data_IF_592840428520
#
_entry.id   IF_592840428520
#
_cell.length_a   1.000
_cell.length_b   1.000
_cell.length_c   1.000
_cell.angle_alpha   90.00
_cell.angle_beta   90.00
_cell.angle_gamma   90.00
#
_symmetry.space_group_name_H-M   'P 1'
#
loop_
_entity.id
_entity.type
_entity.pdbx_description
1 polymer ?
#
# COMPACT_ATOMS: atom_id res chain seq x y z
N UNK A 1 8.01 -31.08 -15.16
CA UNK A 1 9.48 -30.46 -14.73
C UNK A 1 9.69 -29.29 -13.83
N UNK A 2 10.08 -29.38 -12.83
CA UNK A 2 10.22 -28.58 -11.50
C UNK A 2 11.41 -28.04 -11.68
N UNK A 3 11.52 -26.95 -11.78
CA UNK A 3 12.96 -25.86 -11.94
C UNK A 3 13.26 -25.63 -10.71
N UNK A 4 14.21 -26.31 -9.88
CA UNK A 4 14.56 -25.29 -8.67
C UNK A 4 15.62 -24.47 -8.87
N UNK A 5 15.37 -23.39 -9.57
CA UNK A 5 16.31 -22.43 -9.17
C UNK A 5 16.85 -21.41 -7.90
N UNK A 6 17.69 -22.20 -7.47
CA UNK A 6 17.94 -21.38 -6.45
C UNK A 6 18.95 -19.94 -6.58
N UNK A 7 18.44 -19.03 -5.16
CA UNK A 7 19.17 -17.70 -5.59
C UNK A 7 20.12 -17.67 -5.62
N UNK A 8 21.26 -18.31 -5.64
CA UNK A 8 22.75 -18.04 -6.12
C UNK A 8 22.43 -18.01 -8.04
N UNK A 9 21.43 -18.39 -8.62
CA UNK A 9 21.43 -19.16 -10.09
C UNK A 9 21.14 -17.62 -11.06
N UNK A 10 20.12 -16.83 -10.38
CA UNK A 10 19.44 -15.50 -10.63
C UNK A 10 20.60 -14.52 -11.03
N UNK A 11 21.18 -14.52 -9.61
CA UNK A 11 22.27 -13.31 -9.68
C UNK A 11 23.31 -13.67 -10.60
N UNK A 12 24.44 -14.82 -10.71
CA UNK A 12 24.66 -15.71 -11.61
C UNK A 12 24.45 -15.58 -12.68
N UNK A 13 23.14 -15.79 -13.04
CA UNK A 13 22.70 -15.35 -14.64
C UNK A 13 22.37 -13.70 -14.94
N UNK A 14 21.89 -13.01 -14.07
CA UNK A 14 21.92 -11.54 -14.75
C UNK A 14 23.31 -11.45 -14.83
N UNK A 15 24.03 -11.53 -13.90
CA UNK A 15 25.58 -11.03 -14.00
C UNK A 15 26.39 -11.28 -14.91
N UNK A 16 26.26 -12.97 -15.63
CA UNK A 16 26.80 -13.43 -16.77
C UNK A 16 26.04 -13.01 -18.30
N UNK A 17 24.87 -12.85 -18.33
CA UNK A 17 24.43 -11.99 -19.47
C UNK A 17 24.75 -10.93 -19.26
N UNK A 18 24.98 -10.20 -18.28
CA UNK A 18 25.30 -8.26 -18.44
C UNK A 18 26.89 -8.12 -18.70
N UNK A 19 27.68 -8.97 -18.43
CA UNK A 19 28.97 -8.85 -18.62
C UNK A 19 29.46 -9.52 -19.91
N UNK A 20 28.39 -10.58 -20.82
CA UNK A 20 28.49 -11.02 -22.49
C UNK A 20 28.31 -9.44 -23.10
N UNK A 21 26.81 -8.77 -22.74
CA UNK A 21 26.56 -7.65 -23.47
C UNK A 21 27.33 -6.47 -23.45
N UNK A 22 28.36 -6.40 -22.71
CA UNK A 22 29.35 -5.15 -22.06
C UNK A 22 30.65 -5.40 -22.47
N UNK A 23 31.00 -6.22 -22.84
CA UNK A 23 32.43 -6.58 -23.31
C UNK A 23 33.11 -6.38 -22.33
N UNK A 24 32.94 -6.35 -20.77
CA UNK A 24 33.67 -5.48 -19.48
C UNK A 24 34.57 -7.12 -19.51
N UNK A 25 35.66 -7.28 -19.88
CA UNK A 25 36.71 -8.29 -18.96
C UNK A 25 37.70 -7.24 -18.48
N UNK A 26 37.67 -8.17 -17.11
CA UNK A 26 38.19 -7.78 -15.74
C UNK A 26 37.52 -6.75 -14.72
N UNK A 27 36.95 -7.43 -13.44
CA UNK A 27 36.57 -7.01 -12.25
C UNK A 27 37.54 -7.51 -11.26
N UNK A 28 38.17 -7.02 -10.89
CA UNK A 28 39.29 -7.46 -9.61
C UNK A 28 38.29 -7.88 -8.09
N UNK A 29 38.75 -8.85 -7.63
CA UNK A 29 38.62 -9.68 -6.24
C UNK A 29 37.68 -9.28 -5.99
N UNK A 30 36.87 -10.73 -5.64
CA UNK A 30 35.39 -10.21 -5.07
C UNK A 30 35.63 -10.23 -2.94
N UNK A 31 34.77 -9.74 -2.49
CA UNK A 31 34.64 -9.83 -1.52
C UNK A 31 34.24 -11.39 -0.94
N UNK A 32 34.64 -11.96 -0.16
CA UNK A 32 34.15 -13.36 0.11
C UNK A 32 33.11 -13.78 0.05
N UNK A 33 32.43 -14.98 -0.47
CA UNK A 33 30.95 -15.45 -0.78
C UNK A 33 30.19 -14.94 0.98
N UNK A 34 30.47 -14.84 1.98
CA UNK A 34 29.58 -14.20 2.94
C UNK A 34 29.24 -13.06 3.17
N UNK A 35 30.32 -12.37 2.61
CA UNK A 35 29.64 -10.92 2.05
C UNK A 35 28.52 -10.59 0.61
N UNK A 36 28.38 -11.45 0.03
CA UNK A 36 26.80 -11.28 -0.79
C UNK A 36 25.99 -11.80 -0.05
N UNK A 37 25.81 -12.88 1.13
CA UNK A 37 24.63 -12.68 1.50
C UNK A 37 24.04 -11.87 2.55
N UNK A 38 24.81 -10.81 3.13
CA UNK A 38 24.18 -9.64 3.16
C UNK A 38 23.21 -9.09 2.55
N UNK A 39 22.33 -8.50 2.58
CA UNK A 39 20.78 -8.19 1.82
C UNK A 39 20.97 -6.42 2.00
N UNK A 40 22.00 -6.10 2.73
CA UNK A 40 22.61 -4.73 2.32
C UNK A 40 23.74 -5.02 0.97
N UNK A 41 24.71 -5.55 1.25
CA UNK A 41 25.54 -5.63 -0.08
C UNK A 41 24.96 -5.83 -1.20
N UNK A 42 23.70 -6.58 -1.30
CA UNK A 42 22.81 -6.59 -2.30
C UNK A 42 21.76 -5.52 -3.04
N UNK A 43 21.52 -4.69 -1.64
CA UNK A 43 20.76 -3.17 -2.10
C UNK A 43 22.03 -2.65 -2.53
N UNK A 44 22.91 -2.67 -2.09
CA UNK A 44 24.49 -1.79 -3.07
C UNK A 44 24.73 -1.77 -4.29
N UNK A 45 25.08 -3.16 -4.40
CA UNK A 45 24.88 -3.90 -5.47
C UNK A 45 23.95 -3.50 -6.98
N UNK A 46 22.62 -4.13 -6.32
CA UNK A 46 21.22 -3.53 -7.27
C UNK A 46 21.24 -1.72 -7.53
N UNK A 47 21.73 -0.94 -6.26
CA UNK A 47 21.64 0.59 -6.19
C UNK A 47 22.64 0.88 -7.88
N UNK A 48 23.73 -0.07 -7.34
CA UNK A 48 25.08 0.12 -8.77
C UNK A 48 24.73 0.38 -10.04
N UNK A 49 23.92 -1.02 -10.05
CA UNK A 49 23.48 -1.42 -11.40
C UNK A 49 22.45 -0.79 -12.14
N UNK A 50 21.76 -0.05 -10.90
CA UNK A 50 20.66 0.76 -11.45
C UNK A 50 21.17 2.22 -11.89
N UNK A 51 21.90 2.48 -11.61
CA UNK A 51 22.22 3.79 -11.57
C UNK A 51 23.89 3.48 -13.05
N UNK A 52 23.95 2.75 -13.00
CA UNK A 52 25.01 2.43 -14.34
C UNK A 52 23.92 2.62 -15.35
N UNK A 53 22.50 1.19 -15.55
CA UNK A 53 22.02 1.83 -16.62
C UNK A 53 21.01 2.49 -16.62
N UNK A 54 20.66 3.20 -16.06
CA UNK A 54 19.85 4.95 -15.86
C UNK A 54 20.91 6.36 -16.61
N UNK A 55 21.87 5.83 -16.58
CA UNK A 55 23.17 6.77 -16.93
C UNK A 55 24.12 6.08 -18.37
N UNK A 56 23.42 4.88 -18.57
CA UNK A 56 23.58 4.26 -19.87
C UNK A 56 23.42 5.45 -21.10
N UNK A 57 24.23 5.35 -22.44
CA UNK A 57 23.42 5.89 -23.88
C UNK A 57 22.22 5.58 -24.14
N UNK A 58 21.58 4.70 -23.93
CA UNK A 58 20.13 4.07 -24.08
C UNK A 58 19.44 3.80 -22.57
N UNK A 59 19.46 4.68 -21.87
CA UNK A 59 18.66 4.30 -20.78
C UNK A 59 17.36 3.29 -20.45
N UNK A 60 18.00 2.42 -19.57
CA UNK A 60 16.84 1.09 -19.56
C UNK A 60 16.74 0.51 -17.92
N UNK A 61 15.99 0.32 -17.04
CA UNK A 61 16.35 0.10 -16.15
C UNK A 61 15.19 -1.32 -16.16
N UNK A 62 15.57 -2.55 -15.92
CA UNK A 62 14.55 -3.90 -16.14
C UNK A 62 13.76 -3.70 -14.37
N UNK A 63 12.35 -3.67 -15.03
CA UNK A 63 11.94 -4.13 -13.34
C UNK A 63 12.08 -4.86 -12.50
N UNK A 64 12.63 -5.77 -13.25
CA UNK A 64 13.05 -6.87 -11.88
C UNK A 64 14.19 -6.38 -10.57
N UNK A 65 14.92 -5.29 -11.37
CA UNK A 65 15.46 -4.71 -10.37
C UNK A 65 14.85 -3.84 -9.49
N UNK A 66 14.12 -3.01 -9.43
CA UNK A 66 13.32 -2.00 -8.66
C UNK A 66 12.26 -2.91 -7.43
N UNK A 67 11.81 -4.38 -8.07
CA UNK A 67 11.19 -5.07 -7.37
C UNK A 67 11.88 -6.51 -6.62
N UNK A 68 13.43 -6.52 -6.87
CA UNK A 68 13.94 -6.91 -5.53
C UNK A 68 14.35 -6.26 -4.83
N UNK A 69 14.83 -4.70 -5.02
CA UNK A 69 15.33 -4.18 -4.34
C UNK A 69 14.32 -3.48 -3.37
N UNK A 70 13.24 -3.39 -3.22
CA UNK A 70 12.05 -2.86 -2.74
C UNK A 70 11.77 -4.46 -1.57
N UNK A 71 11.77 -5.42 -2.36
CA UNK A 71 11.81 -6.76 -1.46
C UNK A 71 12.49 -6.90 -0.78
N UNK A 72 14.21 -6.73 -0.99
CA UNK A 72 14.92 -6.56 -0.21
C UNK A 72 14.64 -5.85 1.18
N UNK A 73 14.28 -4.40 0.78
CA UNK A 73 13.96 -3.06 1.22
C UNK A 73 12.82 -3.94 2.81
N UNK A 74 11.93 -4.22 2.00
CA UNK A 74 10.58 -4.40 2.81
C UNK A 74 11.10 -5.92 3.95
N UNK A 75 11.90 -6.85 3.68
CA UNK A 75 12.39 -8.17 4.80
C UNK A 75 13.32 -7.38 5.59
N UNK A 76 14.27 -6.14 5.31
CA UNK A 76 14.58 -5.72 6.29
C UNK A 76 14.29 -4.40 7.53
N UNK A 77 13.45 -4.31 6.89
CA UNK A 77 12.41 -3.21 7.40
C UNK A 77 11.94 -3.51 8.68
N UNK A 78 11.48 -4.96 8.85
CA UNK A 78 10.75 -5.83 9.92
C UNK A 78 12.21 -5.56 10.91
N UNK A 79 13.59 -5.52 10.71
CA UNK A 79 14.76 -6.08 11.81
C UNK A 79 14.91 -4.54 12.84
N UNK A 80 14.26 -3.38 12.03
CA UNK A 80 14.55 -2.16 12.25
C UNK A 80 13.24 -1.80 13.26
N UNK A 81 12.41 -2.34 13.50
CA UNK A 81 11.01 -2.23 14.31
C UNK A 81 11.76 -1.58 16.08
N UNK A 82 11.08 -0.30 15.99
CA UNK A 82 11.67 0.68 16.62
C UNK A 82 12.42 1.71 16.08
N UNK A 83 13.02 0.92 15.24
CA UNK A 83 14.02 2.46 14.64
C UNK A 83 14.50 2.72 13.53
N UNK A 84 13.33 3.45 12.72
CA UNK A 84 13.19 3.61 11.60
C UNK A 84 14.42 4.67 10.84
N UNK A 85 14.32 5.01 11.91
CA UNK A 85 15.66 6.40 11.02
C UNK A 85 17.16 5.75 11.05
N UNK A 86 17.54 4.63 11.79
CA UNK A 86 19.11 3.75 11.66
C UNK A 86 18.61 2.74 10.43
N UNK A 87 17.57 2.48 10.56
CA UNK A 87 16.93 2.05 8.48
C UNK A 87 17.04 3.02 7.35
N UNK A 88 16.62 3.55 7.89
CA UNK A 88 16.52 5.37 6.85
C UNK A 88 18.09 5.81 6.15
N UNK A 89 19.26 5.50 7.38
CA UNK A 89 20.27 6.29 7.37
C UNK A 89 21.07 5.04 6.92
N UNK A 90 21.03 3.90 7.39
CA UNK A 90 21.90 2.35 6.65
C UNK A 90 21.29 2.21 5.14
N UNK A 91 19.71 2.70 4.78
CA UNK A 91 19.89 2.53 3.18
C UNK A 91 20.09 3.92 2.70
N UNK A 92 20.40 5.14 3.14
CA UNK A 92 21.26 6.24 2.13
C UNK A 92 22.69 6.36 2.29
N UNK A 93 23.64 5.44 3.32
CA UNK A 93 24.46 5.47 3.57
C UNK A 93 24.86 4.29 2.19
N UNK A 94 24.29 3.25 2.04
CA UNK A 94 24.20 2.43 0.97
C UNK A 94 23.84 2.48 -0.71
N UNK A 95 23.47 3.76 -0.94
CA UNK A 95 23.00 4.28 -2.05
C UNK A 95 24.02 5.21 -2.36
N UNK A 96 24.61 6.29 -0.95
CA UNK A 96 25.74 7.10 -1.22
C UNK A 96 26.79 5.95 -2.10
N UNK A 97 27.02 4.91 -1.31
CA UNK A 97 28.39 4.00 -1.51
C UNK A 97 28.32 4.06 -2.91
N UNK A 98 27.23 3.29 -3.57
CA UNK A 98 27.02 2.75 -4.65
C UNK A 98 26.96 3.95 -5.43
N UNK A 99 26.70 5.12 -5.52
CA UNK A 99 26.49 6.47 -6.31
C UNK A 99 28.48 6.42 -6.59
N UNK A 100 28.86 6.77 -5.56
CA UNK A 100 30.16 7.25 -5.90
C UNK A 100 31.25 6.09 -6.30
N UNK A 101 30.39 4.94 -6.29
CA UNK A 101 31.11 3.99 -7.54
C UNK A 101 30.92 3.92 -8.58
N UNK A 102 29.57 4.95 -9.34
CA UNK A 102 28.83 5.64 -10.33
C UNK A 102 29.54 6.63 -11.02
N UNK A 103 29.50 6.98 -10.28
CA UNK A 103 29.60 9.09 -10.36
C UNK A 103 31.38 9.80 -10.20
N UNK A 104 32.18 8.99 -8.97
CA UNK A 104 33.37 9.43 -8.96
C UNK A 104 32.93 10.25 -7.69
N UNK A 105 32.30 10.99 -7.53
CA UNK A 105 32.26 12.02 -6.76
C UNK A 105 31.15 12.01 -5.18
N UNK A 106 31.39 12.22 -4.24
CA UNK A 106 30.25 12.26 -3.02
C UNK A 106 28.97 13.02 -3.33
N UNK A 107 27.97 12.52 -3.41
CA UNK A 107 26.43 13.49 -3.06
C UNK A 107 26.12 13.77 -1.99
N UNK A 108 25.10 15.16 -2.16
CA UNK A 108 24.30 15.57 -1.47
C UNK A 108 23.53 14.28 -1.27
N UNK A 109 22.33 14.57 0.67
CA UNK A 109 21.62 13.77 0.67
C UNK A 109 20.46 14.26 -0.09
N UNK A 110 20.09 15.82 -0.96
CA UNK A 110 19.00 16.34 -2.03
C UNK A 110 19.56 15.46 -3.15
N UNK A 111 20.82 15.02 -3.68
CA UNK A 111 21.16 14.24 -4.80
C UNK A 111 20.65 12.83 -4.55
N UNK A 112 21.33 12.31 -3.29
CA UNK A 112 20.43 11.19 -2.77
C UNK A 112 19.00 10.49 -3.47
N UNK A 113 18.50 11.18 -2.40
CA UNK A 113 16.66 11.59 -2.76
C UNK A 113 16.40 11.16 -3.95
N UNK A 114 17.33 11.88 -4.74
CA UNK A 114 16.75 12.36 -6.31
C UNK A 114 17.09 11.16 -7.33
N UNK A 115 17.42 10.02 -6.44
CA UNK A 115 18.08 9.30 -7.65
C UNK A 115 16.98 8.18 -7.92
N UNK A 116 16.76 7.72 -9.02
CA UNK A 116 15.54 7.15 -9.44
C UNK A 116 15.80 5.76 -10.37
N UNK A 117 14.97 4.99 -10.58
CA UNK A 117 14.83 3.69 -11.24
C UNK A 117 14.27 4.04 -13.07
N UNK A 118 14.22 5.20 -12.91
CA UNK A 118 13.26 5.55 -14.55
C UNK A 118 13.71 7.05 -14.92
N UNK A 119 15.20 7.00 -15.63
CA UNK A 119 15.43 7.59 -16.32
C UNK A 119 14.49 7.76 -17.21
N UNK A 120 14.31 9.27 -17.80
CA UNK A 120 13.55 10.28 -18.35
C UNK A 120 11.89 9.57 -18.90
N UNK A 121 11.66 8.63 -17.63
CA UNK A 121 9.83 7.94 -18.08
C UNK A 121 9.23 9.52 -17.65
N UNK A 122 7.98 9.80 -18.73
CA UNK A 122 6.93 10.54 -18.49
C UNK A 122 6.07 9.20 -18.27
N UNK A 123 5.48 9.26 -17.10
CA UNK A 123 4.96 7.99 -16.35
C UNK A 123 3.41 7.51 -17.01
N UNK A 124 3.13 6.73 -17.53
CA UNK A 124 1.81 6.05 -18.14
C UNK A 124 1.06 6.82 -17.45
N UNK A 125 0.26 7.79 -17.35
CA UNK A 125 -1.04 8.44 -17.04
C UNK A 125 -1.01 9.45 -16.18
N UNK A 126 0.01 10.27 -16.62
CA UNK A 126 0.49 11.66 -15.81
C UNK A 126 0.88 11.53 -14.82
N UNK A 127 1.46 10.45 -13.87
CA UNK A 127 1.11 10.37 -12.59
C UNK A 127 2.80 10.04 -12.27
N UNK A 128 3.47 10.62 -11.46
CA UNK A 128 5.32 10.39 -11.03
C UNK A 128 5.65 9.28 -10.27
N UNK A 129 6.01 8.64 -10.81
CA UNK A 129 6.51 7.62 -9.99
C UNK A 129 8.10 8.10 -9.15
N UNK A 130 8.22 7.67 -7.89
CA UNK A 130 8.84 7.78 -7.23
C UNK A 130 10.44 7.20 -7.30
N UNK A 131 11.32 7.88 -7.04
CA UNK A 131 12.71 7.93 -7.04
C UNK A 131 12.82 6.25 -5.95
N UNK A 132 14.15 5.57 -6.44
CA UNK A 132 13.91 4.92 -5.11
C UNK A 132 14.94 4.72 -3.85
N UNK A 133 15.23 6.03 -3.75
CA UNK A 133 15.98 6.96 -2.87
C UNK A 133 14.30 7.30 -1.76
N UNK A 134 13.48 8.43 -2.21
CA UNK A 134 12.28 8.83 -2.00
C UNK A 134 11.56 7.82 -1.53
N UNK A 135 11.40 6.46 -2.59
CA UNK A 135 10.17 5.47 -2.20
C UNK A 135 10.77 4.88 -0.76
N UNK A 136 11.99 4.58 -0.48
CA UNK A 136 12.57 4.33 1.15
C UNK A 136 12.40 5.13 1.56
N UNK A 137 12.52 6.51 1.55
CA UNK A 137 12.73 7.05 2.85
C UNK A 137 11.27 7.25 2.81
N UNK A 138 10.28 7.58 1.91
CA UNK A 138 8.90 7.99 2.11
C UNK A 138 8.25 6.90 3.07
N UNK A 139 8.54 5.61 2.53
CA UNK A 139 8.30 4.30 2.98
C UNK A 139 8.32 3.99 4.45
N UNK A 140 9.64 4.51 5.10
CA UNK A 140 9.93 4.45 6.26
C UNK A 140 9.35 6.02 7.38
N UNK A 141 9.36 6.79 6.88
CA UNK A 141 8.93 7.83 7.33
C UNK A 141 7.03 7.38 7.68
N UNK A 142 6.42 6.78 6.73
CA UNK A 142 4.95 6.50 7.24
C UNK A 142 4.80 5.36 7.64
N UNK A 143 6.38 4.48 8.02
CA UNK A 143 6.02 3.01 9.08
C UNK A 143 6.23 3.63 10.32
N UNK A 144 7.36 5.15 10.24
CA UNK A 144 7.59 5.53 12.00
C UNK A 144 6.08 5.62 12.37
N UNK A 145 4.98 6.79 11.36
CA UNK A 145 4.33 7.59 11.81
C UNK A 145 3.14 6.34 11.95
N UNK A 146 2.75 5.39 11.40
CA UNK A 146 1.84 4.23 11.32
C UNK A 146 2.07 3.80 12.94
N UNK A 147 3.16 3.66 13.83
CA UNK A 147 3.34 2.99 14.91
C UNK A 147 2.64 3.73 16.05
N UNK A 148 3.15 5.05 16.11
CA UNK A 148 2.54 6.47 16.83
C UNK A 148 0.79 6.38 16.81
N UNK A 149 0.58 5.93 15.52
CA UNK A 149 -0.88 5.90 15.23
C UNK A 149 -1.60 4.52 15.84
N UNK A 150 -0.79 3.42 15.76
CA UNK A 150 -1.16 2.28 16.36
C UNK A 150 -0.32 2.17 18.12
N UNK A 151 0.30 3.16 18.62
CA UNK A 151 -0.02 3.11 19.90
C UNK A 151 -0.91 4.27 20.64
N UNK A 152 -1.50 5.08 19.80
CA UNK A 152 -3.08 5.61 19.96
C UNK A 152 -4.09 5.17 20.15
N UNK A 153 -4.40 4.69 18.69
CA UNK A 153 -5.34 4.18 18.91
C UNK A 153 -5.85 2.82 18.90
N UNK A 154 -5.01 1.64 19.01
CA UNK A 154 -5.22 0.23 19.60
C UNK A 154 -5.86 0.10 20.91
N UNK A 155 -6.22 1.29 21.64
CA UNK A 155 -7.02 1.44 22.61
C UNK A 155 -8.13 1.74 22.66
N UNK A 156 -8.84 2.48 21.58
CA UNK A 156 -9.98 2.86 21.40
C UNK A 156 -10.63 2.39 20.38
N UNK A 157 -10.02 0.90 19.61
CA UNK A 157 -10.54 0.65 18.07
C UNK A 157 -10.52 -0.88 18.45
N UNK A 158 -11.04 -1.85 17.53
CA UNK A 158 -10.99 -3.32 17.42
C UNK A 158 -9.93 -3.36 16.82
N UNK A 159 -9.43 -2.89 15.45
CA UNK A 159 -8.47 -3.17 14.79
C UNK A 159 -8.44 -2.15 13.44
N UNK A 160 -6.89 -2.10 13.13
CA UNK A 160 -6.53 -1.28 11.94
C UNK A 160 -5.79 -2.38 10.96
N UNK A 161 -6.73 -1.85 9.71
CA UNK A 161 -5.93 -2.21 8.31
C UNK A 161 -5.33 -1.49 7.51
N UNK A 162 -4.02 -1.63 7.00
CA UNK A 162 -3.55 -0.27 6.12
C UNK A 162 -3.78 -1.29 4.80
N UNK A 163 -4.08 -0.31 3.97
CA UNK A 163 -4.29 0.25 2.41
C UNK A 163 -3.03 0.38 1.44
N UNK A 164 -3.94 0.73 0.58
CA UNK A 164 -3.22 1.94 -0.10
C UNK A 164 -1.57 1.60 -0.83
N UNK A 165 -1.21 2.30 -1.20
CA UNK A 165 0.16 2.66 -1.44
C UNK A 165 1.25 1.36 -0.38
N UNK A 166 1.19 1.48 0.69
CA UNK A 166 1.62 0.77 1.70
C UNK A 166 1.42 -0.56 1.78
N UNK A 167 0.37 -1.08 1.22
CA UNK A 167 -0.23 -2.17 1.25
C UNK A 167 0.62 -3.19 -0.08
N UNK A 168 0.68 -1.88 -0.65
CA UNK A 168 0.89 -2.76 -2.49
C UNK A 168 1.99 -2.17 -2.94
N UNK A 169 2.98 -1.39 -2.29
CA UNK A 169 4.28 -0.79 -3.22
C UNK A 169 5.27 -0.61 -2.24
N UNK A 170 5.52 -0.76 -1.09
CA UNK A 170 5.90 -0.75 0.07
C UNK A 170 7.43 -0.05 -0.57
N UNK A 171 8.64 0.51 -0.33
CA UNK A 171 9.73 1.09 -0.82
C UNK A 171 9.75 1.17 -2.92
N UNK A 172 8.53 0.82 -3.32
CA UNK A 172 8.47 1.26 -5.16
C UNK A 172 7.88 2.23 -5.46
N UNK A 173 6.27 2.29 -4.49
CA UNK A 173 5.10 3.32 -5.49
C UNK A 173 4.85 4.75 -4.33
N UNK A 174 6.05 4.47 -3.26
CA UNK A 174 5.45 5.61 -1.89
C UNK A 174 5.86 6.75 -2.36
N UNK A 175 5.46 8.11 -2.48
CA UNK A 175 5.55 8.81 -3.16
C UNK A 175 5.98 10.06 -1.16
N UNK A 176 6.72 11.07 -1.73
CA UNK A 176 7.02 12.23 -0.87
C UNK A 176 6.46 13.64 -1.42
N UNK A 177 6.85 14.68 -1.41
CA UNK A 177 6.44 15.97 -1.84
C UNK A 177 5.40 16.57 -1.68
N UNK A 178 4.70 17.28 -3.28
CA UNK A 178 3.13 18.01 -2.85
C UNK A 178 2.42 16.65 -4.04
N UNK A 179 3.20 16.02 -4.36
CA UNK A 179 2.27 14.92 -4.45
C UNK A 179 2.29 13.53 -3.94
N UNK A 180 2.57 13.69 -2.78
CA UNK A 180 2.57 13.00 -2.01
C UNK A 180 1.68 11.32 -1.48
N UNK A 181 1.44 10.44 -1.27
CA UNK A 181 1.58 9.65 -1.17
C UNK A 181 0.72 9.86 0.19
N UNK A 182 -0.94 9.01 0.18
CA UNK A 182 -1.73 8.93 1.33
C UNK A 182 -0.92 7.51 2.36
N UNK A 183 -1.46 7.70 3.55
CA UNK A 183 -1.63 6.95 4.24
C UNK A 183 -2.91 6.21 4.26
N UNK A 184 -2.98 4.82 3.88
CA UNK A 184 -4.50 4.52 4.09
C UNK A 184 -4.79 3.50 4.99
N UNK A 185 -5.81 4.03 5.97
CA UNK A 185 -6.27 2.72 7.01
C UNK A 185 -7.50 2.51 6.94
N UNK A 186 -8.36 1.25 6.92
CA UNK A 186 -9.57 0.71 7.29
C UNK A 186 -9.27 0.48 9.10
N UNK A 187 -10.17 1.41 10.26
CA UNK A 187 -10.41 1.18 11.24
C UNK A 187 -11.61 1.10 11.86
N UNK A 188 -11.45 -0.10 12.52
CA UNK A 188 -12.40 -0.91 12.98
C UNK A 188 -12.82 -0.64 14.32
N UNK A 189 -13.96 0.20 14.42
CA UNK A 189 -14.21 0.34 16.28
C UNK A 189 -15.34 -0.23 16.80
N UNK A 190 -15.51 -0.57 18.14
CA UNK A 190 -16.66 -1.30 18.64
C UNK A 190 -18.05 -0.85 18.41
N UNK A 191 -18.54 0.68 18.38
CA UNK A 191 -19.52 1.19 17.91
C UNK A 191 -19.10 2.55 17.67
N UNK A 192 -19.57 3.06 17.11
CA UNK A 192 -20.05 4.59 16.40
C UNK A 192 -19.72 5.47 17.58
N UNK A 193 -20.10 5.38 19.11
CA UNK A 193 -19.49 6.04 20.25
C UNK A 193 -18.40 5.72 20.66
N UNK A 194 -17.48 5.40 20.21
CA UNK A 194 -15.70 5.41 19.95
C UNK A 194 -14.92 6.06 19.12
N UNK A 195 -15.64 6.81 18.24
CA UNK A 195 -14.96 7.76 17.19
C UNK A 195 -14.67 8.58 17.54
N UNK A 196 -15.51 9.47 18.44
CA UNK A 196 -14.83 10.75 19.58
C UNK A 196 -13.74 10.20 20.18
N UNK A 197 -13.65 9.49 20.95
CA UNK A 197 -12.72 9.16 21.56
C UNK A 197 -10.73 8.98 20.95
N UNK A 198 -11.11 7.97 19.31
CA UNK A 198 -10.73 7.57 18.45
C UNK A 198 -9.72 9.39 17.80
N UNK A 199 -10.92 10.38 17.72
CA UNK A 199 -10.45 11.51 17.53
C UNK A 199 -9.61 12.10 18.38
N UNK A 200 -9.84 12.29 19.56
CA UNK A 200 -9.58 12.94 20.87
C UNK A 200 -7.53 12.44 21.01
N UNK A 201 -7.48 10.85 20.58
CA UNK A 201 -6.55 10.50 20.56
C UNK A 201 -5.65 10.59 19.66
N UNK A 202 -5.88 10.76 18.29
CA UNK A 202 -4.92 11.14 17.33
C UNK A 202 -4.71 12.76 17.03
N UNK A 203 -5.71 13.54 17.78
CA UNK A 203 -4.89 15.09 18.47
C UNK A 203 -3.67 15.04 19.27
N UNK A 204 -3.12 14.16 20.00
CA UNK A 204 -2.44 13.60 21.18
C UNK A 204 -1.03 13.77 19.74
N UNK A 205 -1.12 13.27 18.69
CA UNK A 205 -0.12 13.24 17.81
C UNK A 205 0.37 14.87 17.40
N UNK A 206 1.94 14.61 17.59
CA UNK A 206 2.55 16.50 17.46
C UNK A 206 2.61 16.76 15.96
N UNK A 207 2.31 15.47 14.66
CA UNK A 207 1.71 15.76 13.64
C UNK A 207 0.79 15.49 13.29
N UNK A 208 -0.58 15.77 13.08
CA UNK A 208 -1.90 15.98 13.14
C UNK A 208 -2.28 17.07 13.08
N UNK A 209 -3.33 17.50 12.11
CA UNK A 209 -3.67 18.80 11.95
C UNK A 209 -4.60 18.70 12.51
N UNK A 210 -4.98 19.65 14.18
CA UNK A 210 -5.99 19.83 14.62
C UNK A 210 -7.43 20.69 13.80
N UNK A 211 -7.16 21.32 13.02
CA UNK A 211 -8.24 21.48 12.00
C UNK A 211 -8.57 20.72 11.40
N UNK A 212 -7.90 19.72 10.61
CA UNK A 212 -8.85 18.47 9.89
C UNK A 212 -9.48 17.46 10.80
N UNK A 213 -9.10 17.67 12.46
CA UNK A 213 -9.77 16.71 12.95
C UNK A 213 -11.05 17.29 13.24
N UNK A 214 -10.75 18.45 13.99
CA UNK A 214 -12.14 19.15 14.62
C UNK A 214 -13.71 19.47 12.93
N UNK A 215 -12.80 19.26 11.92
CA UNK A 215 -14.16 19.13 10.78
C UNK A 215 -13.99 17.69 10.58
N UNK A 216 -13.17 17.06 10.75
CA UNK A 216 -13.73 15.26 10.68
C UNK A 216 -14.86 15.00 12.10
N UNK A 217 -14.86 15.71 13.34
CA UNK A 217 -15.44 15.59 14.04
C UNK A 217 -16.71 16.20 14.32
N UNK A 218 -16.72 17.30 13.47
CA UNK A 218 -17.98 17.72 13.01
C UNK A 218 -18.95 17.13 12.29
N UNK A 219 -18.55 16.44 11.24
CA UNK A 219 -18.83 15.48 9.96
C UNK A 219 -19.29 14.28 10.88
N UNK A 220 -18.59 13.81 11.67
CA UNK A 220 -18.62 12.64 12.29
C UNK A 220 -20.27 12.83 12.99
N UNK A 221 -20.38 14.01 13.70
CA UNK A 221 -21.42 14.50 14.12
C UNK A 221 -22.49 14.74 13.40
N UNK A 222 -22.58 15.05 12.16
CA UNK A 222 -23.47 15.10 11.30
C UNK A 222 -24.41 13.69 10.78
N UNK A 223 -23.03 13.14 10.45
CA UNK A 223 -23.62 11.84 10.15
C UNK A 223 -24.23 11.12 11.48
N UNK A 224 -23.92 10.83 12.51
CA UNK A 224 -24.90 10.35 13.92
C UNK A 224 -25.81 10.73 13.55
N UNK A 225 -26.15 12.01 13.66
CA UNK A 225 -27.58 12.89 13.80
C UNK A 225 -28.36 11.88 12.29
N UNK A 226 -28.40 11.39 11.47
CA UNK A 226 -29.28 10.69 10.94
C UNK A 226 -29.31 9.57 11.22
N UNK A 227 -27.66 8.99 10.74
CA UNK A 227 -27.23 6.92 10.83
C UNK A 227 -26.65 6.55 11.75
N UNK A 228 -26.90 6.98 13.01
CA UNK A 228 -26.65 6.52 14.33
C UNK A 228 -26.44 4.79 14.68
N UNK A 229 -27.70 3.88 13.82
CA UNK A 229 -28.08 2.72 14.42
C UNK A 229 -27.74 2.34 13.23
N UNK A 230 -27.31 2.81 11.74
CA UNK A 230 -26.77 2.37 10.59
C UNK A 230 -25.73 1.26 10.64
N UNK A 231 -25.36 0.02 10.25
CA UNK A 231 -24.76 -0.92 9.92
C UNK A 231 -24.08 -0.94 9.40
N UNK A 232 -24.67 -0.66 7.83
CA UNK A 232 -24.06 -0.51 6.46
C UNK A 232 -23.66 0.69 5.93
N UNK A 233 -22.74 1.57 7.02
CA UNK A 233 -22.19 2.62 6.70
C UNK A 233 -20.54 2.62 6.87
N UNK A 234 -20.00 3.49 5.99
CA UNK A 234 -18.63 3.77 6.28
C UNK A 234 -18.61 5.31 6.65
N UNK A 235 -17.70 5.54 6.86
CA UNK A 235 -17.23 7.27 7.23
C UNK A 235 -15.87 7.07 6.56
N UNK A 236 -15.55 8.51 5.70
CA UNK A 236 -14.37 8.19 5.10
C UNK A 236 -13.67 10.08 5.35
N UNK A 237 -12.85 10.02 6.05
CA UNK A 237 -12.10 11.71 5.74
C UNK A 237 -10.41 11.35 5.84
N UNK A 238 -9.66 12.42 5.65
CA UNK A 238 -8.65 12.64 5.63
C UNK A 238 -8.29 14.13 7.10
N UNK A 239 -6.77 13.56 7.04
CA UNK A 239 -6.23 14.44 8.28
C UNK A 239 -4.59 14.51 7.50
N UNK A 240 -4.53 16.00 7.45
CA UNK A 240 -3.20 16.08 6.51
C UNK A 240 -1.99 15.83 8.09
N UNK A 241 -1.01 15.62 7.80
CA UNK A 241 0.39 14.97 8.50
C UNK A 241 1.30 15.89 8.12
N UNK A 242 2.35 16.57 9.20
CA UNK A 242 3.36 17.32 9.21
C UNK A 242 3.18 18.41 8.14
N UNK A 243 1.47 19.39 8.35
CA UNK A 243 1.37 20.35 7.75
C UNK A 243 1.78 21.80 8.17
N UNK A 244 2.22 21.69 9.72
CA UNK A 244 2.30 22.94 10.57
C UNK A 244 3.63 22.69 11.41
N UNK A 245 3.93 20.98 11.25
CA UNK A 245 5.49 20.97 12.20
C UNK A 245 6.34 20.65 11.09
N UNK A 246 7.89 20.31 11.54
CA UNK A 246 9.41 19.90 11.08
C UNK A 246 9.08 18.41 10.73
N UNK A 247 9.05 17.51 10.24
CA UNK A 247 9.18 16.20 10.34
C UNK A 247 10.98 15.84 10.47
N UNK A 248 11.18 15.42 11.63
CA UNK A 248 12.65 14.84 12.16
C UNK A 248 13.61 14.41 11.35
N UNK A 249 13.02 13.25 10.34
CA UNK A 249 13.36 12.51 9.36
C UNK A 249 13.77 13.16 8.77
N UNK A 250 13.30 13.73 7.91
CA UNK A 250 13.84 14.99 7.05
C UNK A 250 14.67 15.41 7.25
N UNK A 251 14.76 16.21 8.18
CA UNK A 251 15.87 16.88 9.04
C UNK A 251 17.35 16.46 9.30
N UNK A 252 17.06 14.92 9.73
CA UNK A 252 18.05 14.08 9.79
C UNK A 252 19.17 14.36 8.22
N UNK A 253 18.21 13.79 7.12
CA UNK A 253 18.96 14.02 5.79
C UNK A 253 18.89 15.67 5.31
N UNK A 254 18.81 16.38 5.94
CA UNK A 254 18.99 18.21 5.44
C UNK A 254 17.89 18.35 4.08
N UNK A 255 16.72 17.61 3.98
CA UNK A 255 15.99 17.63 3.31
C UNK A 255 14.93 17.92 2.77
N UNK A 256 15.24 19.67 2.20
CA UNK A 256 14.36 20.67 2.19
C UNK A 256 13.04 20.08 1.02
N UNK A 257 12.44 19.35 1.13
CA UNK A 257 11.01 18.97 0.78
C UNK A 257 10.08 18.65 1.15
N UNK A 258 9.05 18.93 0.86
CA UNK A 258 7.47 18.83 1.39
C UNK A 258 7.03 18.01 2.43
N UNK A 259 7.21 18.16 4.24
CA UNK A 259 7.16 17.39 4.89
C UNK A 259 5.76 16.57 4.58
N UNK A 260 4.83 17.10 4.01
CA UNK A 260 3.30 17.19 4.41
C UNK A 260 2.72 15.75 3.73
N UNK A 261 2.04 15.07 4.01
CA UNK A 261 1.01 13.98 3.41
C UNK A 261 -0.22 13.80 3.96
N UNK A 262 -1.19 12.90 3.77
CA UNK A 262 -2.52 12.66 4.06
C UNK A 262 -2.69 11.25 4.92
N UNK A 263 -3.38 11.20 5.99
CA UNK A 263 -3.74 9.95 6.37
C UNK A 263 -5.22 10.07 6.30
N UNK A 264 -5.38 8.93 5.11
CA UNK A 264 -7.23 8.51 5.11
C UNK A 264 -7.78 7.44 5.80
N UNK A 265 -8.78 8.00 6.85
CA UNK A 265 -8.97 7.07 7.73
C UNK A 265 -10.97 6.72 6.86
N UNK A 266 -10.64 5.66 6.75
CA UNK A 266 -11.97 4.87 6.74
C UNK A 266 -12.52 3.99 7.97
N UNK A 267 -13.92 4.67 8.41
CA UNK A 267 -13.83 4.52 10.15
C UNK A 267 -15.36 2.89 9.67
N UNK A 268 -15.58 2.08 10.53
CA UNK A 268 -16.92 1.28 10.39
C UNK A 268 -16.95 0.57 11.53
N UNK A 269 -17.94 0.47 11.76
CA UNK A 269 -18.61 -0.35 13.43
C UNK A 269 -17.87 -1.89 13.21
N UNK A 270 -18.10 -2.48 14.26
CA UNK A 270 -18.10 -3.62 14.11
C UNK A 270 -18.51 -4.37 13.21
N UNK A 271 -19.80 -4.56 13.52
CA UNK A 271 -20.89 -4.87 12.98
C UNK A 271 -20.90 -4.51 11.46
N UNK A 272 -20.14 -3.14 10.67
CA UNK A 272 -20.80 -2.96 9.50
C UNK A 272 -19.24 -3.57 9.16
N UNK A 273 -18.13 -4.07 9.78
CA UNK A 273 -16.93 -5.18 8.92
C UNK A 273 -17.45 -6.66 9.35
N UNK A 274 -18.22 -6.56 10.07
CA UNK A 274 -18.92 -8.00 10.20
C UNK A 274 -19.36 -8.41 8.54
N UNK A 275 -20.39 -7.51 8.46
CA UNK A 275 -21.17 -7.32 7.01
C UNK A 275 -20.32 -7.21 5.93
N UNK A 276 -19.36 -6.49 5.79
CA UNK A 276 -18.13 -6.11 4.95
C UNK A 276 -17.63 -7.13 4.64
N UNK A 277 -17.24 -7.47 5.49
CA UNK A 277 -15.97 -9.35 5.23
C UNK A 277 -17.20 -10.34 4.94
N UNK A 278 -18.53 -10.37 4.84
CA UNK A 278 -19.52 -11.15 4.78
C UNK A 278 -18.90 -12.22 5.58
N UNK A 279 -19.32 -12.01 6.72
CA UNK A 279 -19.43 -12.80 8.01
C UNK A 279 -20.26 -14.38 8.11
N UNK A 280 -21.93 -13.29 7.40
CA UNK A 280 -22.80 -14.35 7.69
C UNK A 280 -23.21 -14.82 6.43
N UNK A 281 -22.57 -15.06 5.51
CA UNK A 281 -21.90 -15.77 4.18
C UNK A 281 -20.95 -16.85 4.71
N UNK A 282 -21.83 -18.16 4.56
CA UNK A 282 -21.01 -18.80 5.09
C UNK A 282 -19.91 -19.99 3.70
N UNK A 283 -20.82 -20.51 2.87
CA UNK A 283 -20.35 -20.64 1.51
C UNK A 283 -20.34 -19.47 0.32
N UNK A 284 -19.48 -18.88 0.36
CA UNK A 284 -19.19 -17.55 -0.63
C UNK A 284 -19.60 -17.83 -2.03
N UNK A 285 -19.73 -20.00 -2.59
CA UNK A 285 -19.59 -19.70 -4.16
C UNK A 285 -21.52 -19.70 -3.90
N UNK A 286 -22.29 -19.26 -3.56
CA UNK A 286 -23.53 -19.16 -3.12
C UNK A 286 -23.71 -17.67 -3.97
N UNK A 287 -23.26 -16.89 -3.79
CA UNK A 287 -22.83 -15.46 -4.08
C UNK A 287 -24.13 -15.24 -5.66
N UNK A 288 -23.71 -15.93 -6.08
CA UNK A 288 -24.41 -16.10 -8.04
C UNK A 288 -25.71 -15.77 -7.78
N UNK A 289 -26.12 -16.20 -6.67
CA UNK A 289 -28.20 -15.72 -6.45
C UNK A 289 -28.02 -14.83 -5.26
N UNK A 290 -26.96 -14.36 -4.41
CA UNK A 290 -27.15 -13.33 -3.53
C UNK A 290 -27.42 -12.17 -3.92
N UNK A 291 -27.98 -11.13 -3.42
CA UNK A 291 -28.13 -9.74 -3.82
C UNK A 291 -27.11 -9.19 -2.98
N UNK A 292 -26.00 -8.58 -3.35
CA UNK A 292 -25.12 -7.61 -2.15
C UNK A 292 -25.66 -6.78 -1.72
N UNK A 293 -25.23 -7.02 -0.20
CA UNK A 293 -25.90 -5.75 0.53
C UNK A 293 -25.16 -4.04 0.22
N UNK A 294 -25.90 -3.49 0.37
CA UNK A 294 -25.40 -1.90 -0.18
C UNK A 294 -25.21 -0.94 1.19
N UNK A 295 -23.58 -0.40 1.19
CA UNK A 295 -23.14 0.56 2.34
C UNK A 295 -23.30 1.79 1.95
N UNK A 296 -23.77 2.91 2.89
CA UNK A 296 -23.77 4.61 2.62
C UNK A 296 -22.46 4.49 2.89
N UNK A 297 -21.15 5.42 2.27
CA UNK A 297 -20.17 5.58 2.05
C UNK A 297 -19.86 7.11 2.17
N UNK A 298 -19.74 7.49 3.57
CA UNK A 298 -20.26 9.23 3.70
C UNK A 298 -18.62 9.87 3.65
N UNK A 299 -18.61 10.77 3.11
CA UNK A 299 -17.26 11.11 2.82
C UNK A 299 -17.21 12.37 2.73
N UNK A 300 -16.19 12.92 2.87
CA UNK A 300 -15.36 14.40 2.58
C UNK A 300 -15.48 14.93 1.47
N UNK A 301 -14.92 14.32 0.05
CA UNK A 301 -14.77 15.02 -1.35
C UNK A 301 -16.21 14.51 -2.13
N UNK A 302 -16.11 14.93 -3.25
CA UNK A 302 -17.23 14.46 -4.34
C UNK A 302 -16.14 13.40 -4.69
N UNK A 303 -17.36 12.32 -5.24
CA UNK A 303 -16.97 11.19 -5.74
C UNK A 303 -16.40 11.86 -7.77
N UNK A 304 -15.33 11.92 -7.75
CA UNK A 304 -14.66 12.25 -9.02
C UNK A 304 -14.91 11.49 -10.46
N UNK A 305 -15.27 9.84 -9.85
CA UNK A 305 -15.30 8.68 -10.99
C UNK A 305 -15.99 7.79 -10.36
N UNK A 306 -16.63 7.05 -11.61
CA UNK A 306 -17.35 5.48 -10.86
C UNK A 306 -16.73 4.81 -10.36
N UNK A 307 -17.26 3.65 -9.24
CA UNK A 307 -17.02 2.87 -8.80
C UNK A 307 -16.38 1.83 -9.52
N UNK A 308 -15.16 1.42 -9.70
CA UNK A 308 -14.53 0.72 -10.61
C UNK A 308 -14.26 -0.61 -9.40
N UNK A 309 -14.64 -1.70 -9.91
CA UNK A 309 -14.34 -3.06 -9.58
C UNK A 309 -13.54 -3.75 -10.35
N UNK A 310 -12.71 -4.98 -9.90
CA UNK A 310 -12.40 -6.06 -10.50
C UNK A 310 -12.44 -7.63 -10.24
N UNK A 311 -12.35 -8.04 -11.29
CA UNK A 311 -13.12 -9.88 -11.06
C UNK A 311 -11.10 -10.51 -10.74
N UNK A 312 -11.22 -11.77 -10.87
CA UNK A 312 -9.83 -12.39 -10.68
C UNK A 312 -9.11 -12.39 -11.86
N UNK A 313 -10.16 -12.53 -12.97
CA UNK A 313 -9.67 -12.13 -14.34
C UNK A 313 -8.67 -10.85 -15.31
N UNK A 314 -9.23 -10.22 -13.70
CA UNK A 314 -8.89 -8.53 -14.23
C UNK A 314 -9.75 -7.76 -15.27
N UNK A 315 -10.90 -7.92 -15.48
CA UNK A 315 -11.61 -7.65 -15.72
C UNK A 315 -12.34 -6.58 -15.29
N UNK A 316 -12.76 -5.75 -15.56
CA UNK A 316 -13.17 -3.71 -14.57
C UNK A 316 -14.26 -4.34 -15.05
N UNK A 317 -15.15 -3.67 -13.64
CA UNK A 317 -16.63 -3.29 -13.89
C UNK A 317 -16.84 -1.41 -13.51
N UNK A 318 -17.20 -1.04 -13.88
CA UNK A 318 -17.77 0.58 -13.75
C UNK A 318 -19.19 0.81 -13.16
N UNK A 319 -19.40 0.90 -12.18
CA UNK A 319 -20.57 0.85 -11.76
C UNK A 319 -21.01 2.78 -11.54
N UNK A 320 -22.01 3.66 -12.18
CA UNK A 320 -21.97 4.90 -11.78
C UNK A 320 -22.81 4.82 -10.26
N UNK A 321 -22.54 5.40 -9.22
CA UNK A 321 -23.12 5.56 -8.12
C UNK A 321 -23.25 7.11 -8.06
N UNK A 322 -24.75 7.62 -8.37
CA UNK A 322 -25.21 8.39 -7.56
C UNK A 322 -24.84 8.94 -5.88
N UNK A 323 -24.72 10.22 -5.80
CA UNK A 323 -24.08 10.42 -4.49
C UNK A 323 -24.97 11.66 -4.52
N UNK A 324 -25.62 12.40 -3.10
CA UNK A 324 -25.78 13.41 -2.49
C UNK A 324 -24.76 14.66 -1.62
N UNK A 325 -24.77 15.71 -1.98
CA UNK A 325 -24.31 16.65 -1.31
C UNK A 325 -24.77 16.52 -0.17
N UNK A 326 -24.52 16.63 1.09
CA UNK A 326 -25.09 17.25 2.67
C UNK A 326 -24.26 18.38 3.47
N UNK A 327 -25.23 19.15 3.61
CA UNK A 327 -24.46 20.82 3.83
C UNK A 327 -24.81 20.53 5.41
N UNK A 328 -24.38 20.64 6.35
CA UNK A 328 -25.00 20.83 7.71
C UNK A 328 -24.25 22.29 8.62
N UNK A 329 -24.16 23.43 8.62
CA UNK A 329 -23.96 24.68 8.57
C UNK A 329 -22.49 25.05 7.27
N UNK A 330 -21.75 24.94 8.00
CA UNK A 330 -20.44 25.46 7.21
C UNK A 330 -19.34 23.65 6.31
N UNK A 331 -20.21 22.69 7.36
CA UNK A 331 -19.45 21.29 6.92
C UNK A 331 -20.43 20.68 5.56
N UNK A 332 -19.36 20.57 4.33
CA UNK A 332 -19.70 19.26 3.24
C UNK A 332 -19.68 18.49 3.10
N UNK A 333 -20.22 17.01 3.20
CA UNK A 333 -20.29 15.38 3.10
C UNK A 333 -21.03 15.35 1.86
N UNK A 334 -20.45 14.25 1.07
CA UNK A 334 -20.93 13.33 0.23
C UNK A 334 -21.98 12.17 0.69
N UNK A 335 -22.90 11.54 0.54
CA UNK A 335 -23.21 10.14 0.44
C UNK A 335 -23.09 9.41 -1.09
N UNK A 336 -23.18 8.19 -0.93
CA UNK A 336 -23.63 7.37 -1.89
C UNK A 336 -23.55 6.49 -1.50
N UNK A 337 -23.93 5.13 -2.67
CA UNK A 337 -24.38 3.77 -2.07
C UNK A 337 -23.65 3.00 -2.63
N UNK A 338 -22.85 2.05 -2.31
CA UNK A 338 -21.87 0.92 -2.93
C UNK A 338 -21.88 -0.08 -2.23
N UNK A 339 -22.17 -1.17 -3.12
CA UNK A 339 -22.14 -2.94 -3.16
C UNK A 339 -20.85 -3.43 -2.40
N UNK A 340 -21.16 -4.25 -1.42
CA UNK A 340 -20.25 -5.15 -0.56
C UNK A 340 -19.03 -5.98 -1.77
N UNK A 341 -20.09 -6.03 -2.96
CA UNK A 341 -19.44 -7.36 -3.79
C UNK A 341 -20.44 -6.97 -5.11
N UNK A 342 -19.97 -7.53 -6.32
CA UNK A 342 -20.68 -7.72 -7.35
C UNK A 342 -20.61 -8.71 -7.88
N UNK A 343 -21.62 -9.67 -8.20
CA UNK A 343 -21.75 -10.64 -9.33
C UNK A 343 -21.93 -11.19 -10.87
N UNK A 344 -21.50 -10.85 -11.62
CA UNK A 344 -21.56 -10.68 -13.28
C UNK A 344 -21.04 -11.96 -14.37
N UNK A 345 -21.88 -12.39 -14.58
CA UNK A 345 -21.53 -13.43 -15.61
C UNK A 345 -21.03 -14.99 -14.65
N UNK A 346 -21.07 -14.78 -13.35
CA UNK A 346 -20.49 -15.80 -12.59
C UNK A 346 -19.07 -15.41 -12.33
N UNK A 347 -18.74 -14.02 -12.25
CA UNK A 347 -17.44 -13.40 -11.93
C UNK A 347 -17.64 -12.62 -10.62
N UNK A 348 -16.74 -13.14 -10.01
CA UNK A 348 -17.01 -12.18 -8.75
C UNK A 348 -16.17 -11.06 -8.23
N UNK A 349 -16.83 -9.47 -8.31
CA UNK A 349 -15.96 -8.79 -8.08
C UNK A 349 -16.32 -7.78 -6.44
N UNK A 350 -14.90 -8.15 -5.70
CA UNK A 350 -15.08 -7.28 -4.53
C UNK A 350 -15.41 -6.13 -4.49
N UNK A 351 -16.41 -5.39 -3.89
CA UNK A 351 -16.53 -3.91 -3.85
C UNK A 351 -15.38 -3.36 -3.01
N UNK A 352 -15.85 -1.57 -3.33
CA UNK A 352 -14.74 -1.01 -3.15
C UNK A 352 -14.28 -0.98 -1.76
N UNK A 353 -14.79 -1.50 -0.83
CA UNK A 353 -14.63 -1.23 0.48
C UNK A 353 -13.90 -2.72 1.04
N UNK A 354 -14.43 -3.58 0.12
CA UNK A 354 -13.31 -4.91 0.57
C UNK A 354 -11.52 -4.37 -0.32
N UNK A 355 -11.82 -3.78 -1.40
CA UNK A 355 -10.58 -3.21 -1.51
C UNK A 355 -9.74 -2.48 -0.68
N UNK A 356 -9.96 -1.73 0.35
CA UNK A 356 -9.73 -1.01 1.34
C UNK A 356 -8.25 -2.62 1.75
N UNK A 357 -8.76 -4.10 2.19
CA UNK A 357 -8.49 -4.91 2.76
C UNK A 357 -7.65 -5.94 1.92
N UNK A 358 -8.34 -5.77 0.62
CA UNK A 358 -6.94 -5.88 -0.46
C UNK A 358 -5.51 -5.46 -0.83
N UNK A 359 -5.13 -6.24 -1.55
CA UNK A 359 -5.03 -8.00 -1.38
C UNK A 359 -4.25 -8.52 -0.47
N UNK A 360 -3.49 -7.58 0.73
CA UNK A 360 -2.50 -8.50 1.69
C UNK A 360 -3.16 -8.38 2.78
N UNK A 361 -4.41 -8.42 3.17
CA UNK A 361 -4.90 -8.26 4.51
C UNK A 361 -4.02 -7.78 5.33
N UNK A 362 -3.43 -6.48 5.31
CA UNK A 362 -1.66 -6.23 6.24
C UNK A 362 -3.01 -5.50 7.56
N UNK A 363 -3.47 -6.23 8.41
CA UNK A 363 -3.48 -6.01 9.50
C UNK A 363 -2.50 -5.73 10.45
N UNK A 364 -2.69 -4.36 10.84
CA UNK A 364 -1.94 -3.74 11.76
C UNK A 364 -2.18 -4.01 13.72
N UNK A 365 -2.86 -3.66 13.95
CA UNK A 365 -3.45 -4.18 14.83
C UNK A 365 -4.94 -4.65 15.08
N UNK A 366 -5.07 -5.58 15.91
CA UNK A 366 -6.81 -6.09 16.28
C UNK A 366 -6.87 -6.91 17.56
N UNK A 367 -8.04 -7.51 17.88
CA UNK A 367 -7.81 -8.45 18.54
C UNK A 367 -8.28 -9.72 17.73
N UNK A 368 -9.10 -10.69 18.68
CA UNK A 368 -8.74 -12.26 18.55
C UNK A 368 -9.74 -12.40 17.47
N UNK A 369 -10.97 -11.41 17.50
CA UNK A 369 -12.05 -12.10 16.35
C UNK A 369 -12.12 -10.80 15.53
N UNK A 370 -11.54 -9.56 15.47
CA UNK A 370 -11.16 -9.16 14.03
C UNK A 370 -10.36 -9.81 13.04
N UNK A 371 -9.36 -10.08 13.87
CA UNK A 371 -7.73 -11.15 13.14
C UNK A 371 -8.27 -12.52 12.74
N UNK A 372 -9.43 -12.87 13.14
CA UNK A 372 -10.61 -14.05 12.57
C UNK A 372 -11.30 -13.90 11.78
N UNK A 373 -11.75 -12.59 11.39
CA UNK A 373 -13.12 -12.34 10.84
C UNK A 373 -12.00 -11.99 9.53
N UNK A 374 -10.99 -11.75 9.47
CA UNK A 374 -10.37 -11.22 7.94
C UNK A 374 -9.85 -12.09 7.51
N UNK A 375 -8.95 -12.60 8.48
CA UNK A 375 -8.68 -14.11 8.26
C UNK A 375 -9.89 -15.30 7.09
N UNK A 376 -11.01 -15.36 7.62
CA UNK A 376 -11.74 -15.60 7.35
C UNK A 376 -12.25 -14.96 5.97
N UNK A 377 -12.86 -13.95 5.85
CA UNK A 377 -12.91 -13.73 4.56
C UNK A 377 -11.68 -13.90 3.41
N UNK A 378 -10.50 -14.31 4.29
CA UNK A 378 -9.19 -14.30 3.32
C UNK A 378 -9.77 -15.62 2.49
N UNK A 379 -10.04 -16.67 3.47
CA UNK A 379 -10.38 -18.09 3.48
C UNK A 379 -11.74 -18.04 1.89
N UNK A 380 -12.42 -17.23 1.86
CA UNK A 380 -13.73 -17.27 1.28
C UNK A 380 -13.38 -16.86 -0.04
N UNK A 381 -12.58 -15.66 -0.37
CA UNK A 381 -12.23 -15.19 -1.69
C UNK A 381 -11.31 -16.29 -1.99
N UNK A 382 -10.38 -17.04 -1.67
CA UNK A 382 -9.71 -18.68 -1.77
C UNK A 382 -10.34 -19.19 -2.90
N UNK A 383 -11.57 -19.75 -1.88
CA UNK A 383 -12.55 -20.99 -2.05
C UNK A 383 -13.56 -20.42 -3.21
N UNK A 384 -13.87 -18.89 -3.34
CA UNK A 384 -14.78 -18.47 -4.86
C UNK A 384 -13.57 -18.80 -5.90
N UNK A 385 -12.48 -17.96 -5.96
CA UNK A 385 -11.47 -18.06 -6.51
C UNK A 385 -11.47 -19.80 -6.85
N UNK A 386 -11.45 -20.69 -6.57
CA UNK A 386 -11.25 -22.02 -6.79
C UNK A 386 -12.82 -22.34 -7.43
N UNK A 387 -13.71 -22.17 -6.80
CA UNK A 387 -14.97 -21.80 -8.01
C UNK A 387 -15.07 -21.55 -8.74
N UNK A 388 -14.68 -20.07 -9.14
CA UNK A 388 -14.20 -19.38 -10.57
C UNK A 388 -13.43 -20.77 -11.45
N UNK A 389 -12.18 -20.72 -11.19
CA UNK A 389 -11.36 -21.40 -11.74
C UNK A 389 -12.05 -22.92 -12.49
N UNK A 390 -13.12 -23.61 -11.39
CA UNK A 390 -13.22 -24.70 -11.96
C UNK A 390 -14.83 -24.46 -12.77
N UNK A 391 -15.21 -23.28 -13.14
CA UNK A 391 -16.34 -22.70 -13.73
C UNK A 391 -15.81 -22.52 -15.33
N UNK A 392 -14.80 -21.62 -15.44
CA UNK A 392 -13.75 -20.97 -15.86
C UNK A 392 -12.24 -21.86 -16.59
N UNK A 393 -12.13 -23.11 -16.35
CA UNK A 393 -10.85 -23.57 -16.98
C UNK A 393 -9.84 -23.44 -17.83
N UNK A 394 -10.32 -22.01 -18.61
CA UNK A 394 -9.55 -21.67 -19.49
C UNK A 394 -8.81 -20.09 -18.87
N UNK A 395 -9.46 -19.34 -18.04
CA UNK A 395 -9.54 -17.74 -17.80
C UNK A 395 -7.91 -18.32 -16.94
N UNK A 396 -7.53 -17.05 -17.12
CA UNK A 396 -5.90 -16.40 -16.10
C UNK A 396 -6.86 -15.81 -14.84
N UNK A 397 -6.81 -16.97 -13.73
CA UNK A 397 -7.59 -16.53 -12.41
C UNK A 397 -6.70 -16.11 -11.32
N UNK A 398 -6.31 -14.77 -10.81
CA UNK A 398 -5.48 -14.62 -9.56
C UNK A 398 -6.27 -13.52 -8.78
N UNK A 399 -6.09 -13.84 -7.64
CA UNK A 399 -6.29 -13.05 -6.36
C UNK A 399 -5.63 -11.77 -6.60
N UNK A 400 -4.76 -11.21 -6.81
CA UNK A 400 -3.96 -10.29 -7.12
C UNK A 400 -4.81 -9.29 -8.20
N UNK A 401 -5.52 -10.37 -9.07
CA UNK A 401 -6.08 -9.41 -10.32
C UNK A 401 -7.27 -8.46 -10.09
N UNK A 402 -8.09 -9.04 -8.89
CA UNK A 402 -9.38 -8.36 -8.43
C UNK A 402 -9.20 -7.34 -7.39
N UNK A 403 -8.07 -6.71 -7.50
CA UNK A 403 -7.79 -5.25 -6.69
C UNK A 403 -7.85 -4.18 -7.99
N UNK A 404 -8.45 -3.24 -7.85
CA UNK A 404 -8.89 -1.73 -8.89
C UNK A 404 -7.21 -1.38 -9.06
N UNK A 405 -6.45 -1.03 -7.97
CA UNK A 405 -4.72 -0.69 -8.31
C UNK A 405 -3.81 -1.73 -8.71
N UNK A 406 -4.35 -3.06 -9.25
CA UNK A 406 -3.52 -4.61 -9.34
C UNK A 406 -2.25 -4.30 -10.35
N UNK A 407 -2.47 -3.46 -11.45
CA UNK A 407 -1.33 -3.11 -12.48
C UNK A 407 0.04 -2.24 -11.64
N UNK A 408 -0.64 -1.42 -10.32
CA UNK A 408 0.84 -1.03 -9.80
C UNK A 408 1.13 -2.02 -8.77
N UNK A 409 0.82 -3.23 -8.32
CA UNK A 409 1.73 -3.47 -7.20
C UNK A 409 2.91 -3.78 -7.33
N UNK A 410 3.77 -3.84 -6.89
CA UNK A 410 5.04 -4.41 -6.83
C UNK A 410 4.98 -6.20 -7.52
N UNK A 411 6.01 -6.55 -7.55
CA UNK A 411 5.63 -7.55 -8.31
C UNK A 411 6.00 -9.17 -7.28
N UNK A 412 6.80 -9.10 -6.56
CA UNK A 412 6.89 -9.77 -4.81
C UNK A 412 5.76 -9.83 -4.09
N UNK A 413 4.89 -8.42 -4.46
CA UNK A 413 3.77 -8.64 -3.70
C UNK A 413 2.59 -9.20 -4.26
N UNK A 414 2.14 -9.31 -5.49
CA UNK A 414 1.45 -10.30 -6.55
C UNK A 414 1.87 -11.56 -5.92
N UNK A 415 3.55 -11.97 -6.36
CA UNK A 415 3.58 -13.17 -6.33
C UNK A 415 3.30 -13.91 -4.41
N UNK A 416 3.58 -12.81 -3.64
CA UNK A 416 3.15 -13.75 -2.11
C UNK A 416 1.61 -13.69 -2.38
N UNK A 417 0.59 -12.78 -2.45
CA UNK A 417 -0.87 -13.21 -2.65
C UNK A 417 -0.86 -14.20 -3.44
N UNK A 418 -0.58 -14.49 -4.74
CA UNK A 418 -1.44 -15.60 -5.47
C UNK A 418 -0.73 -16.95 -5.24
N UNK A 419 0.92 -16.83 -4.59
CA UNK A 419 0.88 -18.02 -4.05
C UNK A 419 0.53 -18.74 -2.64
N UNK A 420 -0.30 -17.60 -2.10
CA UNK A 420 -0.88 -18.20 -1.27
C UNK A 420 -2.93 -19.26 -1.63
N UNK A 421 -2.60 -18.87 -2.71
CA UNK A 421 -4.15 -19.36 -2.92
C UNK A 421 -3.88 -21.05 -3.46
N UNK A 422 -2.84 -21.74 -3.59
CA UNK A 422 -2.22 -23.01 -3.80
C UNK A 422 -2.91 -23.79 -5.45
N UNK A 423 -3.49 -22.32 -6.03
CA UNK A 423 -4.09 -22.73 -7.79
C UNK A 423 -2.55 -22.61 -8.41
N UNK A 424 -2.03 -23.44 -8.70
CA UNK A 424 -0.86 -23.70 -10.29
C UNK A 424 -1.96 -23.27 -11.32
#
# INVERSE_FOLDING_TARGET
MSFHVSQGHIYVYCHNLLNKSLGLSNVSTMDSIQSIRDPWNRIEVLTEQCLRLANAKEPHVPLQIPDMMSWLLSRLSNSYFGDEAAFAASAFKKFSKAAHKVKSRELSYKDIYSLTFYPDKKNLGDRRAPGFAEATLETIRRLRDMREIENVLSKSSVGGIVGGSMSYGKFLNVKGGEDASDLDILLVVDSWNNVPDVLLDLKKLPFTSDKDIEYMTRRIGSMLSEWKHEKEIVFSGKISFWAEEKDPMLGIFELNVSPKYQLSLHFMSREGADIMLLKNIQNIVTTDNLESEQFLDYRESEPKRPDFQRTFTGESLGIEIPFEERVDGDVVSYVRSTSSFVVENGHFYPGMLQGLVLPAFDIMWGDSKFRRLVASFRWKLIERLRYEKNAFPNNTLRLSFAHTRSDVFANHVKKAIDSTTNLR
#
